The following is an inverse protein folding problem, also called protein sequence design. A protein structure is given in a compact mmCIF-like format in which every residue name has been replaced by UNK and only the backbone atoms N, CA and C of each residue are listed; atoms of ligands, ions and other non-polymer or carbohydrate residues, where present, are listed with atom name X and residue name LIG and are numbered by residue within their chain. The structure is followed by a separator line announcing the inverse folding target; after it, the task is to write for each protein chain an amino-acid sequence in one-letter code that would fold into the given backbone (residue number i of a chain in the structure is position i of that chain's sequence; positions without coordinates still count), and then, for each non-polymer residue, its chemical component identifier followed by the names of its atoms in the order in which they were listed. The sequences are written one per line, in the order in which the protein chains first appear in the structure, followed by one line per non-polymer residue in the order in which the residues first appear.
data_IF_968970765244
#
_entry.id   IF_968970765244
#
_cell.length_a   1.000
_cell.length_b   1.000
_cell.length_c   1.000
_cell.angle_alpha   90.00
_cell.angle_beta   90.00
_cell.angle_gamma   90.00
#
_symmetry.space_group_name_H-M   'P 1'
#
loop_
_entity.id
_entity.type
_entity.pdbx_description
1 polymer ?
#
# COMPACT_ATOMS: atom_id res chain seq x y z
N UNK A 1 -91.26 9.27 37.12
CA UNK A 1 -89.85 9.73 36.58
C UNK A 1 -88.97 8.86 37.39
N UNK A 2 -88.99 7.43 37.29
CA UNK A 2 -87.79 6.73 37.67
C UNK A 2 -86.97 5.94 36.20
N UNK A 3 -87.38 6.38 34.98
CA UNK A 3 -86.77 5.59 33.80
C UNK A 3 -84.98 6.15 33.95
N UNK A 4 -84.99 7.80 34.16
CA UNK A 4 -83.94 8.67 33.79
C UNK A 4 -82.77 8.41 34.76
N UNK A 5 -82.69 7.48 35.97
CA UNK A 5 -81.95 7.18 37.01
C UNK A 5 -81.36 6.37 36.50
N UNK A 6 -82.04 4.75 35.82
CA UNK A 6 -81.44 3.57 35.63
C UNK A 6 -80.45 3.90 34.17
N UNK A 7 -80.86 4.83 33.06
CA UNK A 7 -80.06 5.07 32.01
C UNK A 7 -78.65 5.29 32.49
N UNK A 8 -78.39 6.47 33.81
CA UNK A 8 -77.02 7.53 33.80
C UNK A 8 -76.45 6.30 34.90
N UNK A 9 -77.13 5.31 35.22
CA UNK A 9 -76.03 4.06 36.12
C UNK A 9 -75.49 2.91 34.95
N UNK A 10 -76.61 2.55 33.84
CA UNK A 10 -75.70 1.71 33.10
C UNK A 10 -74.67 2.13 31.97
N UNK A 11 -74.85 3.58 31.61
CA UNK A 11 -73.72 4.66 31.34
C UNK A 11 -72.57 4.52 32.14
N UNK A 12 -72.66 4.81 33.21
CA UNK A 12 -71.45 4.65 34.16
C UNK A 12 -70.89 3.52 34.21
N UNK A 13 -71.81 2.31 34.42
CA UNK A 13 -70.83 1.12 34.36
C UNK A 13 -70.74 1.14 33.06
N UNK A 14 -70.87 0.96 31.76
CA UNK A 14 -70.16 0.97 30.34
C UNK A 14 -69.14 1.65 30.75
N UNK A 15 -68.73 2.81 31.00
CA UNK A 15 -67.61 3.62 30.88
C UNK A 15 -66.51 3.43 31.84
N UNK A 16 -66.59 2.68 32.66
CA UNK A 16 -65.42 2.04 34.04
C UNK A 16 -64.87 0.39 32.74
N UNK A 17 -65.57 -0.02 31.79
CA UNK A 17 -65.18 -0.60 31.43
C UNK A 17 -64.04 -0.57 29.75
N UNK A 18 -63.43 0.61 29.72
CA UNK A 18 -62.79 1.01 28.54
C UNK A 18 -61.64 1.21 29.23
N UNK A 19 -60.57 0.39 28.63
CA UNK A 19 -59.31 0.31 29.58
C UNK A 19 -58.38 1.56 28.78
N UNK A 20 -58.16 2.27 30.26
CA UNK A 20 -57.38 3.19 30.05
C UNK A 20 -55.75 2.36 29.05
N UNK A 21 -55.60 3.12 27.64
CA UNK A 21 -54.25 3.32 26.98
C UNK A 21 -53.31 4.10 27.68
N UNK A 22 -52.25 3.36 28.36
CA UNK A 22 -50.82 3.94 28.97
C UNK A 22 -50.55 2.78 30.23
N UNK A 23 -51.37 2.42 31.31
CA UNK A 23 -50.83 1.95 32.55
C UNK A 23 -50.72 0.32 32.05
N UNK A 24 -49.32 0.08 31.55
CA UNK A 24 -48.43 -0.68 31.07
C UNK A 24 -48.30 -0.91 32.56
N UNK A 25 -48.93 -2.38 33.57
CA UNK A 25 -47.91 -2.65 35.16
C UNK A 25 -46.37 -2.90 34.65
N UNK A 26 -45.82 -2.73 35.67
CA UNK A 26 -44.04 -3.50 35.62
C UNK A 26 -43.54 -4.41 35.14
N UNK A 27 -42.70 -4.47 33.92
CA UNK A 27 -42.96 -6.02 33.50
C UNK A 27 -41.73 -6.68 34.16
N UNK A 28 -42.14 -7.66 34.28
CA UNK A 28 -41.71 -8.75 35.00
C UNK A 28 -40.20 -9.66 33.99
N UNK A 29 -40.95 -9.85 33.01
CA UNK A 29 -39.92 -10.21 32.23
C UNK A 29 -39.91 -9.65 31.03
N UNK A 30 -38.22 -9.74 30.20
CA UNK A 30 -38.31 -9.73 28.71
C UNK A 30 -38.64 -10.92 27.96
N UNK A 31 -38.88 -11.07 26.93
CA UNK A 31 -38.71 -11.63 25.74
C UNK A 31 -37.90 -11.28 24.60
N UNK A 32 -36.93 -12.46 24.34
CA UNK A 32 -35.73 -12.56 22.83
C UNK A 32 -35.49 -13.53 22.90
N UNK A 33 -35.14 -13.97 21.58
CA UNK A 33 -34.34 -14.89 21.14
C UNK A 33 -35.74 -16.24 20.86
N UNK A 34 -36.31 -16.18 21.66
CA UNK A 34 -37.44 -17.36 21.73
C UNK A 34 -37.08 -17.58 23.79
N UNK A 35 -36.26 -16.98 24.32
CA UNK A 35 -36.20 -16.85 25.88
C UNK A 35 -36.60 -16.05 26.65
N UNK A 36 -36.95 -16.05 28.03
CA UNK A 36 -37.90 -15.51 28.96
C UNK A 36 -36.39 -15.31 29.92
N UNK A 37 -36.59 -13.58 29.64
CA UNK A 37 -35.18 -13.19 30.78
C UNK A 37 -36.09 -12.61 32.31
N UNK A 38 -35.30 -12.28 33.34
CA UNK A 38 -36.34 -11.64 34.83
C UNK A 38 -35.20 -10.38 34.60
N UNK A 39 -36.44 -9.80 35.02
CA UNK A 39 -35.78 -8.20 35.91
C UNK A 39 -34.52 -8.76 36.59
N UNK A 40 -33.66 -7.78 35.68
CA UNK A 40 -31.98 -7.75 36.08
C UNK A 40 -30.71 -8.78 35.39
N UNK A 41 -31.62 -9.20 34.54
CA UNK A 41 -30.46 -10.29 33.45
C UNK A 41 -30.25 -9.51 32.44
N UNK A 42 -28.96 -10.23 31.90
CA UNK A 42 -28.22 -9.56 30.85
C UNK A 42 -28.45 -10.63 29.95
N UNK A 43 -28.57 -10.13 28.58
CA UNK A 43 -28.82 -10.94 27.12
C UNK A 43 -28.36 -10.39 26.27
N UNK A 44 -27.67 -10.93 24.90
CA UNK A 44 -27.82 -10.08 23.69
C UNK A 44 -28.59 -10.26 22.84
N UNK A 45 -29.15 -9.71 22.03
CA UNK A 45 -30.53 -10.00 21.14
C UNK A 45 -29.69 -10.32 20.14
N UNK A 46 -28.56 -9.89 19.55
CA UNK A 46 -28.16 -10.84 18.30
C UNK A 46 -27.01 -11.46 17.99
N UNK A 47 -27.07 -12.57 16.95
CA UNK A 47 -25.79 -13.95 17.42
C UNK A 47 -23.79 -13.44 17.31
N UNK A 48 -24.37 -12.01 16.91
CA UNK A 48 -22.92 -11.23 16.95
C UNK A 48 -22.36 -10.51 18.10
N UNK A 49 -22.88 -10.94 19.19
CA UNK A 49 -23.25 -10.23 20.40
C UNK A 49 -22.69 -8.98 20.48
N UNK A 50 -23.23 -7.96 19.37
CA UNK A 50 -23.14 -6.48 19.08
C UNK A 50 -23.79 -5.41 20.19
N UNK A 51 -25.41 -5.99 20.18
CA UNK A 51 -26.18 -5.76 21.20
C UNK A 51 -26.70 -6.19 22.77
N UNK A 52 -26.23 -5.72 23.57
CA UNK A 52 -26.15 -6.30 24.77
C UNK A 52 -27.18 -5.61 25.60
N UNK A 53 -28.28 -6.33 26.20
CA UNK A 53 -29.49 -5.66 27.30
C UNK A 53 -29.81 -6.09 28.64
N UNK A 54 -30.41 -5.55 28.77
CA UNK A 54 -30.92 -5.64 30.31
C UNK A 54 -32.12 -5.91 30.20
N UNK A 55 -33.25 -6.49 31.08
CA UNK A 55 -33.80 -6.76 31.65
C UNK A 55 -34.60 -5.61 32.73
N UNK A 56 -35.34 -4.81 32.52
CA UNK A 56 -35.59 -3.70 33.44
C UNK A 56 -36.91 -3.96 33.71
N UNK A 57 -37.77 -3.40 34.82
CA UNK A 57 -39.28 -2.79 34.86
C UNK A 57 -39.83 -2.50 34.09
N UNK A 58 -38.97 -1.52 33.62
CA UNK A 58 -39.77 -0.81 32.16
C UNK A 58 -39.74 -1.10 30.78
N UNK A 59 -38.98 -2.09 30.63
CA UNK A 59 -39.21 -3.63 29.74
C UNK A 59 -37.14 -3.06 29.36
N UNK A 60 -37.06 -4.20 28.39
CA UNK A 60 -35.26 -4.45 27.89
C UNK A 60 -34.87 -2.83 27.53
N UNK A 61 -33.81 -2.55 28.29
CA UNK A 61 -32.62 -1.33 28.12
C UNK A 61 -31.48 -2.55 27.07
N UNK A 62 -31.15 -1.48 26.02
CA UNK A 62 -30.27 -1.98 25.58
C UNK A 62 -29.00 -1.45 24.60
N UNK A 63 -28.02 -1.40 24.68
CA UNK A 63 -26.77 -1.01 24.17
C UNK A 63 -26.06 -1.35 23.07
N UNK A 64 -25.23 -0.95 21.80
CA UNK A 64 -25.38 -1.45 21.11
C UNK A 64 -23.37 -1.52 21.13
N UNK A 65 -22.52 -2.07 21.04
CA UNK A 65 -20.85 -1.43 21.53
C UNK A 65 -20.51 -0.86 20.64
N UNK A 66 -20.15 -0.16 20.45
CA UNK A 66 -19.31 0.53 19.33
C UNK A 66 -17.71 0.15 18.85
N UNK A 67 -17.52 -0.25 17.85
CA UNK A 67 -16.03 -0.75 17.83
C UNK A 67 -15.33 0.48 17.24
N UNK A 68 -14.08 0.12 18.06
CA UNK A 68 -12.55 0.88 17.56
C UNK A 68 -12.32 0.86 16.05
N UNK A 69 -11.84 1.78 15.85
CA UNK A 69 -11.09 1.75 14.32
C UNK A 69 -9.52 0.60 14.26
N UNK A 70 -9.73 0.07 13.72
CA UNK A 70 -8.41 -0.54 13.76
C UNK A 70 -7.72 0.14 13.31
N UNK A 71 -6.21 0.04 14.18
CA UNK A 71 -4.96 0.38 13.62
C UNK A 71 -4.44 0.74 11.90
N UNK A 72 -4.14 1.81 11.02
CA UNK A 72 -3.77 2.25 9.81
C UNK A 72 -2.82 0.95 9.70
N UNK A 73 -1.94 0.54 10.79
CA UNK A 73 -0.97 -0.76 9.63
C UNK A 73 -1.48 -1.87 10.07
N UNK A 74 -2.82 -2.18 10.15
CA UNK A 74 -3.13 -3.30 10.19
C UNK A 74 -3.53 -4.51 8.83
N UNK A 75 -2.60 -5.53 8.88
CA UNK A 75 -2.01 -6.25 7.09
C UNK A 75 -3.19 -7.39 7.83
N UNK A 76 -3.58 -7.88 9.14
CA UNK A 76 -4.18 -9.23 9.21
C UNK A 76 -5.56 -9.07 10.18
N UNK A 77 -6.90 -8.98 9.56
CA UNK A 77 -8.09 -8.60 9.96
C UNK A 77 -8.65 -9.70 10.20
N UNK A 78 -9.09 -10.32 11.81
CA UNK A 78 -9.85 -11.50 11.90
C UNK A 78 -11.43 -11.19 12.57
N UNK A 79 -12.22 -11.99 12.18
CA UNK A 79 -13.88 -11.22 12.50
C UNK A 79 -14.19 -12.33 12.83
N UNK A 80 -14.70 -12.83 14.02
CA UNK A 80 -15.00 -13.97 15.11
C UNK A 80 -17.01 -13.53 14.03
N UNK A 81 -17.40 -14.47 14.25
CA UNK A 81 -18.85 -14.70 14.65
C UNK A 81 -19.59 -14.29 15.89
N UNK A 82 -19.29 -14.64 16.64
CA UNK A 82 -19.39 -14.48 18.38
C UNK A 82 -18.42 -13.19 18.83
N UNK A 83 -17.97 -12.66 18.19
CA UNK A 83 -17.22 -10.86 18.47
C UNK A 83 -18.36 -9.86 17.74
N UNK A 84 -18.86 -9.10 18.79
CA UNK A 84 -19.23 -8.04 17.71
C UNK A 84 -17.88 -7.34 16.69
N UNK A 85 -17.14 -6.81 17.18
CA UNK A 85 -16.09 -6.32 16.57
C UNK A 85 -14.79 -6.69 15.98
N UNK A 86 -14.21 -6.61 14.93
CA UNK A 86 -13.38 -6.83 14.22
C UNK A 86 -11.92 -7.01 14.88
N UNK A 87 -11.29 -7.51 15.26
CA UNK A 87 -9.59 -7.20 15.80
C UNK A 87 -8.80 -7.52 14.36
N UNK A 88 -7.74 -6.24 14.38
CA UNK A 88 -6.18 -6.28 14.41
C UNK A 88 -5.36 -7.98 14.90
N UNK A 89 -5.37 -8.86 13.79
CA UNK A 89 -4.40 -9.76 14.59
C UNK A 89 -2.68 -9.25 13.74
N UNK A 90 -2.37 -8.65 13.09
CA UNK A 90 -0.66 -8.38 12.78
C UNK A 90 -1.14 -7.31 12.21
N UNK A 91 0.22 -6.22 12.81
CA UNK A 91 0.51 -4.86 11.93
C UNK A 91 1.32 -5.13 11.36
N UNK A 92 2.05 -4.00 10.33
CA UNK A 92 3.18 -4.50 9.49
C UNK A 92 3.00 -3.51 8.15
N UNK A 93 3.92 -3.49 6.93
CA UNK A 93 3.52 -3.32 5.82
C UNK A 93 3.74 -4.56 5.12
N UNK A 94 2.90 -4.53 3.71
CA UNK A 94 3.11 -5.62 2.69
C UNK A 94 3.65 -5.15 1.29
N UNK A 95 4.29 -5.59 1.13
CA UNK A 95 5.37 -4.91 -0.22
C UNK A 95 5.66 -6.08 -1.22
N UNK A 96 5.35 -6.10 -2.83
CA UNK A 96 4.93 -7.00 -3.55
C UNK A 96 4.96 -8.65 -2.99
N UNK A 97 3.59 -8.84 -1.89
CA UNK A 97 3.28 -10.18 -1.27
C UNK A 97 4.11 -10.37 -0.27
N UNK A 98 5.04 -9.51 0.25
CA UNK A 98 5.89 -10.31 1.44
C UNK A 98 5.51 -9.08 2.73
N UNK A 99 5.30 -9.49 3.49
CA UNK A 99 4.83 -9.08 4.82
C UNK A 99 6.32 -8.48 5.89
N UNK A 100 6.35 -7.25 6.18
CA UNK A 100 7.30 -6.47 6.90
C UNK A 100 6.87 -5.88 8.45
N UNK A 101 7.63 -6.12 9.56
CA UNK A 101 7.51 -5.38 10.38
C UNK A 101 7.29 -3.74 10.69
N UNK A 102 6.65 -3.25 11.16
CA UNK A 102 6.67 -1.86 11.50
C UNK A 102 7.94 -1.71 12.21
N UNK A 103 8.94 -0.68 10.95
CA UNK A 103 9.99 0.29 11.35
C UNK A 103 11.07 -1.03 10.99
N UNK A 104 10.93 -2.09 10.51
CA UNK A 104 11.88 -2.97 9.56
C UNK A 104 12.02 -2.06 8.21
N UNK A 105 13.28 -2.41 7.90
CA UNK A 105 14.15 -1.88 6.71
C UNK A 105 14.29 -3.23 5.87
N UNK A 106 14.54 -3.24 4.56
CA UNK A 106 14.36 -4.14 3.91
C UNK A 106 14.80 -4.03 2.24
N UNK A 107 15.22 -4.63 1.51
CA UNK A 107 15.98 -4.24 -0.03
C UNK A 107 15.12 -5.10 -0.94
N UNK A 108 13.90 -5.03 -1.41
CA UNK A 108 13.30 -5.94 -2.40
C UNK A 108 14.32 -5.88 -3.50
N UNK A 109 15.32 -4.69 -3.99
CA UNK A 109 16.15 -5.23 -4.86
C UNK A 109 17.52 -4.08 -5.19
N UNK A 110 18.17 -4.28 -5.74
CA UNK A 110 19.54 -3.88 -5.44
C UNK A 110 19.57 -2.35 -5.89
N UNK A 111 18.21 -1.66 -6.53
CA UNK A 111 18.50 -0.27 -6.31
C UNK A 111 17.08 0.40 -5.10
N UNK A 112 16.27 -0.68 -4.96
CA UNK A 112 15.23 -0.40 -3.75
C UNK A 112 15.78 -0.58 -2.10
N UNK A 113 15.80 0.69 -1.74
CA UNK A 113 15.32 0.32 -0.10
C UNK A 113 14.33 1.07 0.15
N UNK A 114 14.37 0.06 1.45
CA UNK A 114 12.44 0.39 1.69
C UNK A 114 12.50 0.56 3.36
N UNK A 115 11.09 0.83 3.92
CA UNK A 115 11.12 1.46 5.10
C UNK A 115 9.97 0.72 5.56
N UNK A 116 9.19 0.35 6.91
CA UNK A 116 7.95 -0.07 7.02
C UNK A 116 7.52 0.91 7.96
N UNK A 117 6.73 2.06 7.42
CA UNK A 117 6.29 2.91 8.56
C UNK A 117 5.36 2.50 9.13
N UNK A 118 5.56 3.41 10.24
CA UNK A 118 4.22 3.25 11.51
C UNK A 118 2.81 2.60 11.33
N UNK A 119 2.62 3.84 10.64
CA UNK A 119 1.27 4.47 9.38
C UNK A 119 0.73 2.80 8.46
N UNK A 120 2.19 1.66 8.38
CA UNK A 120 1.76 0.37 7.48
C UNK A 120 1.86 0.70 5.94
N UNK A 121 2.94 1.83 5.89
CA UNK A 121 3.18 2.33 4.41
C UNK A 121 4.75 1.70 4.02
N UNK A 122 4.65 0.96 3.43
CA UNK A 122 5.87 1.00 3.03
C UNK A 122 6.74 1.83 2.08
N UNK A 123 7.64 2.84 2.93
CA UNK A 123 8.55 3.82 2.05
C UNK A 123 9.85 3.32 1.47
N UNK A 124 9.89 3.69 -0.12
CA UNK A 124 11.04 3.03 -0.95
C UNK A 124 11.72 4.23 -1.10
N UNK A 125 13.06 4.49 -1.00
CA UNK A 125 13.64 5.23 -2.01
C UNK A 125 14.44 3.85 -3.35
N UNK A 126 14.34 4.47 -4.61
CA UNK A 126 15.13 4.28 -5.70
C UNK A 126 16.19 4.72 -5.86
N UNK A 127 17.06 4.21 -6.26
CA UNK A 127 18.92 5.00 -6.36
C UNK A 127 18.46 5.05 -8.40
N UNK A 128 18.81 6.24 -8.20
CA UNK A 128 18.63 7.02 -9.73
C UNK A 128 20.33 6.81 -10.46
N UNK A 129 20.05 6.04 -10.98
CA UNK A 129 21.81 5.64 -11.80
C UNK A 129 22.17 6.76 -12.49
N UNK A 130 23.26 7.60 -12.90
CA UNK A 130 23.83 8.48 -13.45
C UNK A 130 24.31 7.80 -14.68
N UNK A 131 24.07 7.57 -15.60
CA UNK A 131 24.43 7.11 -17.10
C UNK A 131 26.10 6.95 -16.92
N UNK A 132 26.46 5.25 -17.29
CA UNK A 132 27.72 4.96 -17.18
C UNK A 132 28.59 5.96 -18.38
N UNK A 133 30.01 5.71 -18.29
CA UNK A 133 30.78 7.12 -19.02
C UNK A 133 31.57 6.05 -19.62
N UNK A 134 30.88 4.61 -20.47
CA UNK A 134 31.11 3.79 -21.73
C UNK A 134 30.28 3.69 -22.12
N UNK A 135 30.62 2.92 -23.08
CA UNK A 135 29.33 2.09 -24.07
C UNK A 135 29.46 0.69 -23.86
N UNK A 136 30.38 0.28 -22.83
CA UNK A 136 30.17 -1.14 -23.19
C UNK A 136 30.06 -1.13 -21.17
N UNK A 137 28.88 -1.12 -20.33
CA UNK A 137 28.76 -1.18 -18.83
C UNK A 137 28.43 -2.54 -18.94
N UNK A 138 28.97 -2.97 -17.66
CA UNK A 138 28.77 -4.47 -17.64
C UNK A 138 27.48 -4.50 -16.03
N UNK A 139 26.39 -5.09 -15.87
CA UNK A 139 25.80 -5.20 -14.49
C UNK A 139 26.16 -6.07 -13.87
N UNK A 140 26.78 -5.93 -12.67
CA UNK A 140 27.16 -7.00 -11.56
C UNK A 140 25.90 -7.29 -10.79
N UNK A 141 25.79 -8.43 -10.34
CA UNK A 141 24.87 -8.98 -9.64
C UNK A 141 25.32 -7.95 -8.00
N UNK A 142 24.19 -7.67 -7.26
CA UNK A 142 24.33 -7.08 -6.18
C UNK A 142 24.96 -5.41 -6.22
N UNK A 143 25.14 -5.04 -6.98
CA UNK A 143 25.28 -3.57 -7.97
C UNK A 143 23.95 -3.14 -8.40
N UNK A 144 23.50 -2.05 -7.80
CA UNK A 144 22.19 -1.08 -8.45
C UNK A 144 22.34 -0.49 -9.74
N UNK A 145 23.87 0.45 -9.88
CA UNK A 145 24.31 0.98 -11.15
C UNK A 145 24.97 0.28 -11.83
N UNK A 146 25.27 0.13 -13.06
CA UNK A 146 25.96 -0.34 -14.05
C UNK A 146 27.73 0.06 -13.73
N UNK A 147 28.88 -0.36 -13.88
CA UNK A 147 30.26 -0.29 -13.88
C UNK A 147 30.79 -0.48 -15.34
N UNK A 148 31.87 0.73 -15.27
CA UNK A 148 32.47 0.60 -16.52
C UNK A 148 33.99 0.26 -16.29
N UNK A 149 34.03 -1.60 -16.27
CA UNK A 149 35.30 -2.13 -16.02
C UNK A 149 36.73 -1.54 -16.69
N UNK A 150 36.45 -0.99 -18.04
CA UNK A 150 37.75 -0.63 -18.06
C UNK A 150 37.68 1.36 -18.44
N UNK A 151 36.93 1.54 -17.73
CA UNK A 151 36.95 3.42 -17.46
C UNK A 151 36.24 3.56 -18.79
N UNK A 152 35.85 5.33 -18.97
CA UNK A 152 35.19 5.90 -19.92
C UNK A 152 35.62 4.98 -20.88
N UNK A 153 34.58 5.35 -21.93
CA UNK A 153 34.91 4.91 -23.15
C UNK A 153 33.99 5.82 -24.49
N UNK A 154 34.17 5.36 -25.87
CA UNK A 154 33.57 5.44 -27.00
C UNK A 154 33.54 4.40 -27.95
N UNK A 155 32.80 4.70 -28.99
CA UNK A 155 32.79 3.79 -30.46
C UNK A 155 33.66 4.61 -31.37
N UNK A 156 34.64 4.15 -32.25
CA UNK A 156 34.67 4.38 -33.25
C UNK A 156 34.72 5.26 -34.65
N UNK A 157 33.29 4.27 -34.55
CA UNK A 157 32.28 4.52 -35.40
C UNK A 157 30.78 3.90 -35.01
N UNK A 158 30.26 3.94 -36.02
CA UNK A 158 28.91 3.95 -36.26
C UNK A 158 28.54 2.52 -35.76
N UNK A 159 29.23 1.94 -36.53
CA UNK A 159 28.98 0.09 -36.67
C UNK A 159 29.07 -0.57 -35.26
N UNK A 160 29.43 -0.06 -33.81
CA UNK A 160 29.59 -0.05 -32.54
C UNK A 160 29.91 -1.72 -32.38
N UNK A 161 31.59 -1.50 -32.90
CA UNK A 161 32.35 -2.57 -32.83
C UNK A 161 33.59 -2.34 -32.37
N UNK A 162 34.24 -1.10 -32.60
CA UNK A 162 35.55 -0.74 -32.23
C UNK A 162 35.30 0.06 -31.32
N UNK A 163 35.73 -0.01 -30.06
CA UNK A 163 35.24 0.59 -28.81
C UNK A 163 37.20 1.87 -28.18
N UNK A 164 37.33 2.61 -27.98
CA UNK A 164 38.40 3.23 -27.73
C UNK A 164 38.45 4.09 -26.18
N UNK A 165 39.45 4.62 -25.35
CA UNK A 165 39.16 4.71 -23.96
C UNK A 165 38.91 6.09 -24.39
N UNK A 166 38.50 7.02 -23.21
CA UNK A 166 38.79 8.28 -23.42
C UNK A 166 39.77 8.87 -22.45
N UNK A 167 40.21 10.23 -22.53
CA UNK A 167 41.17 10.68 -22.92
C UNK A 167 42.27 11.40 -24.17
N UNK A 168 43.66 10.62 -24.20
CA UNK A 168 44.29 11.32 -25.30
C UNK A 168 43.61 10.41 -26.79
N UNK A 169 43.82 11.14 -27.66
CA UNK A 169 43.18 10.76 -29.05
C UNK A 169 44.25 9.24 -29.47
N UNK A 170 43.31 8.43 -30.06
CA UNK A 170 44.41 7.19 -30.43
C UNK A 170 44.11 7.10 -31.98
N UNK A 171 45.38 6.22 -32.38
CA UNK A 171 45.55 6.53 -34.25
C UNK A 171 44.65 5.03 -34.43
N UNK A 172 43.64 4.98 -35.27
CA UNK A 172 42.71 3.98 -35.71
C UNK A 172 42.97 3.79 -37.06
N UNK A 173 44.13 4.70 -37.73
CA UNK A 173 44.46 3.91 -38.91
C UNK A 173 46.15 5.06 -39.41
N UNK A 174 46.31 4.94 -40.21
CA UNK A 174 47.62 5.61 -41.05
C UNK A 174 47.78 7.30 -41.10
N UNK A 175 46.75 7.55 -41.03
CA UNK A 175 46.15 9.12 -41.25
C UNK A 175 44.86 9.48 -40.54
N UNK A 176 44.31 8.81 -39.57
CA UNK A 176 43.31 9.34 -38.81
C UNK A 176 43.55 8.88 -37.36
N UNK A 177 43.01 10.07 -36.46
CA UNK A 177 43.35 10.23 -35.39
C UNK A 177 41.77 10.26 -34.64
N UNK A 178 41.47 9.22 -33.59
CA UNK A 178 40.16 9.58 -33.20
C UNK A 178 40.38 9.47 -31.60
N UNK A 179 39.26 10.71 -31.10
CA UNK A 179 39.48 10.50 -29.02
C UNK A 179 37.57 10.36 -29.41
N UNK A 180 37.20 10.25 -27.75
CA UNK A 180 36.08 10.62 -27.26
C UNK A 180 36.04 11.67 -27.27
N UNK A 181 34.60 12.43 -27.15
CA UNK A 181 34.24 13.64 -26.88
C UNK A 181 33.97 13.78 -24.69
N UNK A 182 34.65 15.12 -24.66
CA UNK A 182 34.27 15.17 -23.05
C UNK A 182 33.27 15.33 -22.83
N UNK A 183 32.16 14.75 -22.57
CA UNK A 183 30.80 14.35 -22.17
C UNK A 183 29.84 15.49 -21.88
N UNK A 184 30.24 16.71 -22.67
CA UNK A 184 29.40 17.51 -21.98
C UNK A 184 28.35 18.08 -23.50
N UNK A 185 28.48 17.39 -24.58
CA UNK A 185 27.33 17.93 -25.47
C UNK A 185 26.54 16.96 -25.95
N UNK A 186 25.31 17.55 -25.78
CA UNK A 186 24.22 16.66 -26.20
C UNK A 186 23.83 16.21 -26.80
N UNK A 187 23.45 14.73 -26.22
CA UNK A 187 23.00 13.70 -26.88
C UNK A 187 24.35 12.31 -26.84
N UNK A 188 25.20 12.94 -25.46
CA UNK A 188 26.52 11.96 -25.00
C UNK A 188 25.86 10.66 -24.62
N UNK A 189 24.63 10.43 -24.08
CA UNK A 189 23.74 10.06 -23.59
C UNK A 189 23.52 8.81 -23.67
N UNK A 190 23.23 7.40 -23.52
CA UNK A 190 22.74 6.53 -23.65
C UNK A 190 23.30 5.04 -24.76
N UNK A 191 24.61 5.40 -24.49
CA UNK A 191 25.44 4.02 -25.34
C UNK A 191 25.63 4.41 -26.70
N UNK A 192 25.21 5.95 -27.07
CA UNK A 192 25.57 6.44 -28.32
C UNK A 192 27.07 6.89 -28.58
N UNK A 193 28.36 6.97 -27.64
CA UNK A 193 29.16 7.68 -27.63
C UNK A 193 29.84 7.20 -28.93
N UNK A 194 30.01 7.94 -30.01
CA UNK A 194 30.88 8.11 -31.07
C UNK A 194 32.21 8.93 -30.83
N UNK A 195 33.19 8.55 -31.16
CA UNK A 195 34.88 8.86 -31.67
C UNK A 195 34.82 10.32 -32.35
N UNK A 196 35.24 11.28 -31.79
CA UNK A 196 35.39 12.28 -33.20
C UNK A 196 36.51 11.54 -33.83
N UNK A 197 36.40 11.90 -35.44
CA UNK A 197 37.67 11.04 -35.42
C UNK A 197 38.26 12.56 -37.13
N UNK A 198 39.27 12.95 -36.90
CA UNK A 198 40.49 13.70 -37.90
C UNK A 198 41.40 13.11 -38.41
N UNK A 199 41.33 13.13 -40.08
CA UNK A 199 42.54 12.84 -40.82
C UNK A 199 43.55 14.25 -40.92
N UNK A 200 44.20 13.54 -40.94
CA UNK A 200 45.69 14.47 -41.03
C UNK A 200 45.82 14.54 -42.33
N UNK A 201 45.87 16.19 -42.73
CA UNK A 201 46.32 16.71 -43.81
C UNK A 201 47.40 16.37 -44.60
N UNK A 202 47.50 16.23 -46.15
CA UNK A 202 48.91 15.66 -46.49
C UNK A 202 49.13 14.09 -46.34
N UNK A 203 48.61 13.80 -44.98
CA UNK A 203 48.97 12.24 -44.81
C UNK A 203 48.39 11.29 -46.17
N UNK A 204 49.72 10.55 -46.75
CA UNK A 204 49.39 9.84 -47.32
C UNK A 204 49.16 8.23 -46.87
N UNK A 205 48.63 7.44 -47.48
CA UNK A 205 48.67 6.14 -46.79
C UNK A 205 49.56 5.38 -47.95
N UNK A 206 50.78 5.16 -47.18
CA UNK A 206 51.81 4.30 -47.68
C UNK A 206 50.89 2.90 -48.12
N UNK A 207 50.49 2.50 -49.57
CA UNK A 207 50.14 1.17 -49.88
C UNK A 207 51.12 0.16 -49.96
N UNK A 208 51.47 -0.59 -48.63
CA UNK A 208 52.45 -1.99 -48.91
C UNK A 208 51.81 -2.43 -49.78
N UNK A 209 52.14 -2.89 -51.29
CA UNK A 209 52.06 -3.87 -51.69
C UNK A 209 52.69 -5.20 -51.01
N UNK A 210 51.62 -5.99 -50.69
CA UNK A 210 52.44 -7.29 -50.91
C UNK A 210 52.65 -7.89 -51.49
N UNK A 211 53.99 -8.36 -52.63
CA UNK A 211 54.32 -9.00 -53.73
C UNK A 211 54.27 -10.29 -52.74
#
# INVERSE_FOLDING_TARGET
MPFLLAELSLLALLLALVPIPGLAGPVSTCDANDSLYYVGEWYFLDSDHCTQCECTTEGPACARTECTTLPPACIHVSHYPSDCCPRCERVGCEHRGQVYELGQHFQPSECEQCTCDPDGIARCLVADCAPPPCVNPIYEKGHCCPTCKDGPNCYVDGSQHRVIPAGEGIWVGPCTRCRCHDGQDAGYWEGNRVAKCERLRGCRATSRHHT
#
